data_IF_346626780804
#
_entry.id   IF_346626780804
#
_cell.length_a   1.000
_cell.length_b   1.000
_cell.length_c   1.000
_cell.angle_alpha   90.00
_cell.angle_beta   90.00
_cell.angle_gamma   90.00
#
_symmetry.space_group_name_H-M   'P 1'
#
loop_
_entity.id
_entity.type
_entity.pdbx_description
1 polymer ?
#
# COMPACT_ATOMS: atom_id res chain seq x y z
N UNK A 1 -17.31 9.62 7.73
CA UNK A 1 -16.05 9.64 7.37
C UNK A 1 -15.56 9.93 6.06
N UNK A 2 -14.88 10.66 5.22
CA UNK A 2 -14.37 11.48 4.13
C UNK A 2 -13.48 9.99 3.33
N UNK A 3 -13.89 10.04 2.36
CA UNK A 3 -12.69 9.18 1.97
C UNK A 3 -11.86 9.85 0.46
N UNK A 4 -10.84 9.80 -0.11
CA UNK A 4 -9.97 10.57 -0.90
C UNK A 4 -9.59 9.53 -1.59
N UNK A 5 -10.08 8.88 -3.05
CA UNK A 5 -9.74 7.83 -4.04
C UNK A 5 -8.99 8.07 -5.18
N UNK A 6 -7.61 7.60 -5.37
CA UNK A 6 -7.24 8.04 -6.85
C UNK A 6 -6.89 6.81 -7.11
N UNK A 7 -7.64 6.29 -8.58
CA UNK A 7 -7.14 5.25 -9.33
C UNK A 7 -6.91 5.64 -10.65
N UNK A 8 -5.82 5.04 -11.23
CA UNK A 8 -4.70 5.42 -12.46
C UNK A 8 -6.02 4.84 -13.71
N UNK A 9 -6.23 5.94 -14.79
CA UNK A 9 -6.85 5.57 -15.76
C UNK A 9 -6.96 4.15 -16.18
N UNK A 10 -5.84 3.57 -16.38
CA UNK A 10 -6.43 2.00 -17.07
C UNK A 10 -6.70 1.00 -16.20
N UNK A 11 -7.53 1.44 -15.04
CA UNK A 11 -7.86 0.07 -13.49
C UNK A 11 -9.40 0.91 -13.25
N UNK A 12 -10.27 1.90 -14.32
CA UNK A 12 -11.43 2.01 -14.33
C UNK A 12 -12.41 0.70 -13.57
N UNK A 13 -12.23 -0.62 -14.17
CA UNK A 13 -13.06 -1.68 -13.73
C UNK A 13 -12.81 -2.21 -12.49
N UNK A 14 -11.55 -1.86 -11.45
CA UNK A 14 -11.74 -2.05 -10.48
C UNK A 14 -11.34 -1.24 -9.65
N UNK A 15 -12.74 -0.03 -9.47
CA UNK A 15 -12.76 1.61 -9.33
C UNK A 15 -13.65 0.98 -7.83
N UNK A 16 -14.81 0.34 -8.15
CA UNK A 16 -15.55 0.30 -7.39
C UNK A 16 -14.95 -0.88 -6.17
N UNK A 17 -14.18 -1.88 -6.53
CA UNK A 17 -13.18 -2.84 -5.63
C UNK A 17 -12.68 -1.58 -4.56
N UNK A 18 -12.16 -0.61 -5.38
CA UNK A 18 -11.17 -0.07 -4.57
C UNK A 18 -11.92 1.15 -3.36
N UNK A 19 -13.19 1.25 -4.22
CA UNK A 19 -13.76 2.45 -3.26
C UNK A 19 -14.33 1.11 -1.81
N UNK A 20 -14.59 -0.19 -2.23
CA UNK A 20 -15.29 -0.55 -1.01
C UNK A 20 -13.53 -1.08 0.25
N UNK A 21 -12.73 -1.48 -0.88
CA UNK A 21 -11.60 -1.34 0.21
C UNK A 21 -11.33 -0.81 2.16
N UNK A 22 -12.04 0.31 2.32
CA UNK A 22 -12.07 0.71 3.45
C UNK A 22 -13.12 0.00 4.71
N UNK A 23 -14.22 -0.69 4.04
CA UNK A 23 -15.02 -1.24 4.33
C UNK A 23 -15.10 -2.33 5.13
N UNK A 24 -14.40 -3.01 3.60
CA UNK A 24 -14.31 -4.74 3.59
C UNK A 24 -12.79 -5.00 3.80
N UNK A 25 -11.68 -4.55 4.10
CA UNK A 25 -10.41 -5.03 3.88
C UNK A 25 -10.44 -5.99 4.62
N UNK A 26 -10.68 -6.37 5.40
CA UNK A 26 -10.71 -7.34 6.75
C UNK A 26 -11.06 -8.47 6.24
N UNK A 27 -11.92 -8.63 5.75
CA UNK A 27 -12.51 -10.03 4.86
C UNK A 27 -12.07 -9.75 3.34
N UNK A 28 -11.69 -8.79 2.76
CA UNK A 28 -11.34 -9.05 1.59
C UNK A 28 -9.79 -10.07 1.52
N UNK A 29 -9.90 -10.84 0.41
CA UNK A 29 -9.34 -11.54 -0.02
C UNK A 29 -7.92 -12.06 0.60
N UNK A 30 -7.00 -12.81 0.09
CA UNK A 30 -5.58 -13.46 1.17
C UNK A 30 -5.17 -12.57 1.98
N UNK A 31 -4.69 -12.76 3.07
CA UNK A 31 -3.69 -11.96 3.95
C UNK A 31 -2.46 -12.99 3.75
N UNK A 32 -1.60 -12.04 3.18
CA UNK A 32 0.02 -12.39 2.98
C UNK A 32 0.61 -12.14 4.16
N UNK A 33 1.06 -10.88 4.50
CA UNK A 33 1.88 -10.72 5.60
C UNK A 33 0.90 -9.48 7.10
N UNK A 34 0.94 -9.92 7.89
CA UNK A 34 0.66 -9.00 9.22
C UNK A 34 1.64 -8.81 9.47
N UNK A 35 1.88 -7.26 10.12
CA UNK A 35 3.04 -6.86 10.76
C UNK A 35 2.35 -5.44 11.39
N UNK A 36 3.24 -4.74 11.12
CA UNK A 36 3.04 -2.90 11.83
C UNK A 36 2.23 -2.69 10.38
N UNK A 37 2.35 -3.29 9.36
CA UNK A 37 0.95 -2.58 8.37
C UNK A 37 0.80 -4.39 7.82
N UNK A 38 -0.53 -4.37 7.05
CA UNK A 38 -1.57 -5.54 6.33
C UNK A 38 -1.42 -5.41 5.06
N UNK A 39 -0.86 -6.72 4.47
CA UNK A 39 -0.72 -6.67 3.05
C UNK A 39 -1.94 -7.81 2.40
N UNK A 40 -2.56 -7.88 1.77
CA UNK A 40 -3.65 -8.68 1.44
C UNK A 40 -3.49 -8.64 -0.42
N UNK A 41 -3.90 -10.11 -0.92
CA UNK A 41 -4.11 -10.26 -2.35
C UNK A 41 -5.75 -10.21 -2.78
N UNK A 42 -6.07 -9.40 -3.65
CA UNK A 42 -7.27 -9.63 -3.85
C UNK A 42 -7.66 -9.68 -5.49
N UNK A 43 -8.32 -10.83 -6.14
CA UNK A 43 -8.20 -10.52 -7.59
C UNK A 43 -10.08 -10.53 -7.97
N UNK A 44 -9.82 -9.65 -8.95
CA UNK A 44 -11.49 -8.81 -9.21
C UNK A 44 -10.60 -8.33 -10.82
N UNK A 45 -12.33 -8.15 -11.11
CA UNK A 45 -11.59 -7.51 -13.04
C UNK A 45 -10.76 -8.49 -13.51
N UNK A 46 -10.11 -9.37 -13.96
CA UNK A 46 -9.25 -10.15 -14.70
C UNK A 46 -7.53 -9.65 -13.63
N UNK A 47 -7.11 -8.62 -12.76
CA UNK A 47 -6.37 -8.41 -12.27
C UNK A 47 -6.50 -8.91 -10.93
N UNK A 48 -5.15 -9.49 -10.72
CA UNK A 48 -4.92 -9.81 -9.34
C UNK A 48 -3.83 -8.58 -8.57
N UNK A 49 -4.86 -8.43 -7.64
CA UNK A 49 -4.32 -6.78 -6.72
C UNK A 49 -3.44 -6.87 -5.34
N UNK A 50 -2.50 -6.28 -4.85
CA UNK A 50 -2.28 -6.40 -3.77
C UNK A 50 -2.23 -4.99 -2.94
N UNK A 51 -3.10 -5.40 -2.08
CA UNK A 51 -3.78 -4.29 -0.90
C UNK A 51 -2.66 -4.10 0.55
N UNK A 52 -2.19 -2.76 0.52
CA UNK A 52 -1.13 -2.52 1.29
C UNK A 52 -1.86 -1.59 2.06
N UNK A 53 -2.53 -2.06 3.30
CA UNK A 53 -2.92 -0.94 4.64
C UNK A 53 -1.97 -0.65 5.68
N UNK A 54 -1.78 0.28 5.57
CA UNK A 54 -0.85 1.19 6.29
C UNK A 54 -0.87 1.46 7.97
N UNK A 55 0.07 0.80 8.89
CA UNK A 55 -0.45 1.29 10.37
C UNK A 55 -1.05 2.67 10.47
N UNK A 56 -2.24 2.48 11.25
CA UNK A 56 -3.10 3.75 11.51
C UNK A 56 -1.92 4.79 12.41
N UNK A 57 -2.04 5.94 12.14
CA UNK A 57 -0.89 7.26 12.77
C UNK A 57 -1.48 7.72 13.72
N UNK A 58 -0.52 7.84 14.96
CA UNK A 58 -1.05 8.51 15.93
C UNK A 58 -1.44 9.71 15.77
N UNK A 59 -1.96 10.50 16.81
CA UNK A 59 -2.82 11.47 16.88
C UNK A 59 -2.15 13.15 16.30
N UNK A 60 -0.79 13.34 16.42
CA UNK A 60 0.17 13.90 15.49
C UNK A 60 0.50 13.93 14.38
N UNK A 61 0.66 12.53 13.80
CA UNK A 61 0.80 12.19 12.53
C UNK A 61 -0.41 12.26 11.73
N UNK A 62 -1.62 11.54 12.38
CA UNK A 62 -2.53 11.97 11.54
C UNK A 62 -2.78 13.05 10.97
N UNK A 63 -2.69 14.25 12.23
CA UNK A 63 -2.78 15.56 11.45
C UNK A 63 -1.92 16.04 10.70
N UNK A 64 -1.09 15.74 10.73
CA UNK A 64 0.59 16.16 9.71
C UNK A 64 -0.01 15.40 8.53
N UNK A 65 -0.68 14.33 8.04
CA UNK A 65 -0.45 13.18 7.02
C UNK A 65 -1.95 13.76 6.69
N UNK A 66 -2.96 14.53 7.05
CA UNK A 66 -4.31 14.88 7.01
C UNK A 66 -4.33 16.52 5.93
N UNK A 67 -3.15 17.31 6.77
CA UNK A 67 -3.41 18.82 6.27
C UNK A 67 -1.95 19.26 5.94
N UNK A 68 -0.44 18.57 6.15
CA UNK A 68 0.82 19.23 5.88
C UNK A 68 1.52 18.53 4.68
N UNK A 69 1.12 17.23 5.39
CA UNK A 69 1.86 15.94 3.95
C UNK A 69 1.31 15.16 3.39
N UNK A 70 1.52 14.39 2.00
CA UNK A 70 1.15 13.24 1.83
C UNK A 70 0.94 12.17 2.40
N UNK A 71 -0.37 11.13 2.43
CA UNK A 71 0.27 9.73 3.30
C UNK A 71 1.04 8.61 3.04
N UNK A 72 1.04 7.74 3.47
CA UNK A 72 1.69 7.08 3.66
C UNK A 72 1.60 5.93 2.02
N UNK A 73 0.12 6.08 2.04
CA UNK A 73 0.31 5.36 0.82
C UNK A 73 0.31 6.33 -0.19
N UNK A 74 -0.44 7.47 -0.39
CA UNK A 74 -0.11 8.17 -1.53
C UNK A 74 1.04 8.62 -1.77
N UNK A 75 2.11 8.43 -1.24
CA UNK A 75 3.47 8.84 -1.28
C UNK A 75 3.55 7.29 -2.10
N UNK A 76 3.56 5.64 -1.45
CA UNK A 76 4.08 4.67 -2.35
C UNK A 76 3.82 4.60 -3.88
N UNK A 77 2.29 5.01 -3.67
CA UNK A 77 1.59 5.07 -5.12
C UNK A 77 2.37 6.14 -6.02
N UNK A 78 3.11 7.43 -6.06
CA UNK A 78 3.48 8.41 -6.87
C UNK A 78 5.35 7.77 -6.20
N UNK A 79 6.11 6.78 -5.66
CA UNK A 79 6.92 6.47 -5.87
C UNK A 79 7.41 5.43 -6.36
N UNK A 80 6.32 4.36 -6.77
CA UNK A 80 5.89 3.21 -7.71
C UNK A 80 6.17 3.82 -8.67
N UNK A 81 5.50 4.81 -9.43
CA UNK A 81 5.23 5.72 -10.73
C UNK A 81 6.73 6.31 -10.85
N UNK A 82 7.59 7.32 -9.83
CA UNK A 82 8.71 7.45 -10.00
C UNK A 82 9.58 6.33 -10.61
N UNK A 83 9.73 5.05 -9.54
CA UNK A 83 10.71 4.30 -10.00
C UNK A 83 10.11 3.66 -11.36
N UNK A 84 9.41 3.52 -12.20
CA UNK A 84 9.18 2.75 -12.84
C UNK A 84 10.25 3.57 -14.03
N UNK A 85 9.32 5.29 -14.21
CA UNK A 85 9.94 5.93 -14.85
C UNK A 85 11.33 6.17 -14.95
N UNK A 86 12.00 5.97 -14.10
CA UNK A 86 13.74 5.81 -14.06
C UNK A 86 14.15 4.82 -14.48
N UNK A 87 12.80 3.61 -14.99
CA UNK A 87 13.82 2.12 -15.86
C UNK A 87 13.49 0.92 -14.50
N UNK A 88 13.29 1.42 -13.50
CA UNK A 88 13.45 0.35 -12.53
C UNK A 88 11.65 -0.86 -12.79
N UNK A 89 11.65 -1.82 -12.64
CA UNK A 89 10.86 -3.07 -12.26
C UNK A 89 10.13 -2.59 -11.07
N UNK A 90 8.96 -2.15 -10.93
CA UNK A 90 8.17 -2.21 -9.99
C UNK A 90 6.54 -2.34 -10.31
N UNK A 91 5.91 -2.85 -9.60
CA UNK A 91 4.69 -3.52 -9.54
C UNK A 91 4.04 -2.39 -10.15
N UNK A 92 2.49 -2.36 -10.89
CA UNK A 92 2.10 -1.28 -11.60
C UNK A 92 1.47 -0.89 -10.18
N UNK A 93 1.67 0.61 -9.77
CA UNK A 93 0.59 0.89 -8.73
C UNK A 93 -1.22 1.52 -9.65
N UNK A 94 -2.28 0.70 -8.95
CA UNK A 94 -3.39 0.84 -9.58
C UNK A 94 -3.71 2.27 -8.64
N UNK A 95 -4.05 2.35 -7.17
CA UNK A 95 -4.59 3.42 -6.99
C UNK A 95 -4.06 3.62 -5.28
N UNK A 96 -4.38 4.61 -4.89
CA UNK A 96 -4.75 4.68 -3.06
C UNK A 96 -5.83 5.21 -2.87
N UNK A 97 -5.65 4.96 -1.72
CA UNK A 97 -7.27 5.40 -0.69
C UNK A 97 -6.73 6.21 0.42
N UNK A 98 -6.99 7.03 0.75
CA UNK A 98 -7.17 7.84 2.30
C UNK A 98 -8.58 8.16 2.92
N UNK A 99 -8.82 7.58 4.04
CA UNK A 99 -9.75 7.94 4.88
C UNK A 99 -9.83 7.94 6.04
N UNK A 100 -10.20 9.91 6.58
CA UNK A 100 -9.91 10.76 6.83
C UNK A 100 -11.27 10.88 7.80
N UNK A 101 -11.22 11.30 8.85
CA UNK A 101 -12.00 11.47 10.21
C UNK A 101 -11.64 13.20 10.63
N UNK A 102 -12.52 13.83 10.28
CA UNK A 102 -12.11 15.51 10.25
C UNK A 102 -10.99 15.89 9.59
N UNK A 103 -9.74 16.33 10.98
CA UNK A 103 -9.12 16.81 9.81
C UNK A 103 -7.67 15.82 10.38
N UNK A 104 -8.36 14.62 10.61
CA UNK A 104 -6.89 13.66 11.17
C UNK A 104 -7.00 12.35 10.19
N UNK A 105 -6.16 11.64 9.54
CA UNK A 105 -6.09 10.41 8.85
C UNK A 105 -5.88 9.01 9.62
N UNK A 106 -7.28 8.24 9.27
CA UNK A 106 -7.76 7.10 10.40
C UNK A 106 -6.94 6.12 9.25
N UNK A 107 -6.88 5.94 8.02
CA UNK A 107 -6.82 4.65 7.71
C UNK A 107 -6.22 5.15 6.03
N UNK A 108 -4.93 4.17 5.43
CA UNK A 108 -4.76 4.68 3.98
C UNK A 108 -4.25 3.38 3.81
N UNK A 109 -4.71 3.33 2.19
CA UNK A 109 -4.35 1.85 1.75
C UNK A 109 -3.67 2.22 -0.13
N UNK A 110 -2.74 1.79 0.07
CA UNK A 110 -2.06 1.27 -1.42
C UNK A 110 -2.46 0.10 -2.04
N UNK A 111 -2.74 0.32 -3.52
CA UNK A 111 -3.08 -0.86 -4.12
C UNK A 111 -2.01 -1.23 -5.77
N UNK A 112 -1.49 -1.97 -5.76
CA UNK A 112 -0.35 -2.13 -7.19
C UNK A 112 -0.86 -3.42 -7.48
N UNK A 113 -0.86 -3.90 -8.97
CA UNK A 113 -0.82 -5.50 -9.25
C UNK A 113 -0.06 -6.35 -8.06
N UNK A 114 -0.27 -7.43 -8.47
CA UNK A 114 0.53 -8.12 -7.59
C UNK A 114 1.68 -8.93 -8.70
N UNK A 115 2.66 -9.45 -7.82
CA UNK A 115 3.73 -9.74 -8.50
C UNK A 115 4.60 -11.38 -7.70
N UNK A 116 4.51 -12.28 -8.60
CA UNK A 116 4.90 -13.33 -7.92
C UNK A 116 6.56 -13.31 -7.34
N UNK A 117 7.42 -12.45 -7.76
CA UNK A 117 8.60 -12.50 -7.13
C UNK A 117 9.25 -13.31 -6.13
N UNK A 118 10.13 -13.59 -5.83
CA UNK A 118 10.07 -14.27 -4.88
C UNK A 118 11.73 -13.05 -3.83
N UNK A 119 11.05 -13.45 -2.61
CA UNK A 119 11.89 -12.57 -1.66
C UNK A 119 13.03 -12.87 -1.77
N UNK A 120 13.94 -11.94 -1.16
CA UNK A 120 15.68 -12.40 -1.30
C UNK A 120 16.09 -12.95 -0.45
N UNK A 121 15.54 -12.53 0.78
CA UNK A 121 15.77 -13.91 1.59
C UNK A 121 15.66 -15.34 1.67
N UNK A 122 14.91 -15.66 0.06
CA UNK A 122 14.60 -17.10 -0.27
C UNK A 122 15.73 -17.28 -0.73
N UNK A 123 16.41 -16.06 -1.70
CA UNK A 123 17.65 -16.81 -2.66
C UNK A 123 18.89 -16.49 -2.17
N UNK A 124 19.07 -15.56 -0.80
CA UNK A 124 20.03 -15.46 -0.13
C UNK A 124 20.90 -16.70 0.41
N UNK A 125 22.07 -17.24 0.34
CA UNK A 125 22.87 -18.21 1.19
C UNK A 125 22.66 -17.78 2.60
N UNK A 126 22.22 -18.67 3.36
CA UNK A 126 22.08 -18.81 4.90
C UNK A 126 23.04 -17.75 6.09
N UNK A 127 23.94 -17.26 5.08
CA UNK A 127 25.00 -16.35 5.67
C UNK A 127 25.16 -15.10 5.98
N UNK A 128 23.78 -14.23 6.03
CA UNK A 128 24.16 -12.68 6.41
C UNK A 128 23.09 -12.43 7.68
N UNK A 129 22.97 -13.03 8.33
CA UNK A 129 22.99 -12.91 9.70
C UNK A 129 23.38 -12.14 10.43
N UNK A 130 24.56 -11.66 9.96
CA UNK A 130 25.26 -10.72 10.53
C UNK A 130 25.11 -9.00 9.91
N UNK A 131 24.21 -8.71 10.59
CA UNK A 131 24.11 -6.91 10.82
C UNK A 131 22.42 -6.31 10.85
N UNK A 132 21.91 -6.70 11.63
CA UNK A 132 20.72 -6.35 11.96
C UNK A 132 20.89 -4.91 13.33
N UNK A 133 22.12 -4.44 12.83
CA UNK A 133 22.40 -3.31 14.12
C UNK A 133 22.76 -2.44 13.17
N UNK A 134 22.25 -2.04 11.72
CA UNK A 134 22.67 -1.05 10.81
C UNK A 134 21.85 -0.38 10.59
N UNK A 135 20.80 -0.56 10.69
CA UNK A 135 19.23 0.07 9.90
C UNK A 135 18.37 0.42 11.35
N UNK A 136 18.73 0.53 12.31
CA UNK A 136 18.23 1.24 13.43
C UNK A 136 19.08 2.86 13.98
N UNK A 137 19.15 3.60 13.43
CA UNK A 137 19.57 5.20 13.49
C UNK A 137 18.05 6.07 12.91
#
# INVERSE_FOLDING_TARGET
>A
MKTKVFVKDNYSDVKYLIERIPLEFDSMGELIFSGRNQVRIIRSGGYELTVKSFKKPSFLNAFVYANIRKSKAERSFWNSRKLQKEGFSSPDPVAFVNCYNGLLLKNSYYVSLYTNYNALESVLPRGLEANTNIIKA
#
